data_IF_015207514563
#
_entry.id   IF_015207514563
#
_cell.length_a   1.000
_cell.length_b   1.000
_cell.length_c   1.000
_cell.angle_alpha   90.00
_cell.angle_beta   90.00
_cell.angle_gamma   90.00
#
_symmetry.space_group_name_H-M   'P 1'
#
loop_
_entity.id
_entity.type
_entity.pdbx_description
1 polymer ?
#
# COMPACT_ATOMS: atom_id res chain seq x y z
N UNK A 1 19.70 -15.16 1.91
CA UNK A 1 17.46 -15.50 2.33
C UNK A 1 17.48 -16.83 1.51
N UNK A 2 17.05 -17.89 1.80
CA UNK A 2 17.26 -18.71 1.15
C UNK A 2 15.70 -18.89 0.40
N UNK A 3 16.03 -19.90 -0.92
CA UNK A 3 14.71 -19.77 -1.88
C UNK A 3 13.25 -20.10 -1.44
N UNK A 4 13.43 -21.00 -0.02
CA UNK A 4 11.75 -21.34 0.67
C UNK A 4 11.66 -20.36 1.58
N UNK A 5 12.22 -19.54 1.93
CA UNK A 5 11.87 -18.16 2.77
C UNK A 5 11.32 -17.05 1.48
N UNK A 6 11.73 -17.02 0.56
CA UNK A 6 11.65 -15.82 -0.18
C UNK A 6 10.13 -16.42 -0.87
N UNK A 7 10.27 -17.73 -1.33
CA UNK A 7 8.57 -18.02 -1.52
C UNK A 7 7.39 -18.19 -0.48
N UNK A 8 7.89 -18.51 0.62
CA UNK A 8 7.09 -17.76 1.85
C UNK A 8 6.18 -16.51 1.88
N UNK A 9 7.60 -15.48 1.94
CA UNK A 9 6.88 -13.95 2.18
C UNK A 9 6.26 -14.35 0.66
N UNK A 10 6.64 -14.07 -0.70
CA UNK A 10 5.41 -14.03 -1.72
C UNK A 10 3.72 -14.61 -1.36
N UNK A 11 3.96 -15.64 -0.56
CA UNK A 11 2.65 -16.82 -0.19
C UNK A 11 2.31 -15.72 0.88
N UNK A 12 2.75 -14.88 1.42
CA UNK A 12 2.29 -14.07 2.69
C UNK A 12 1.73 -12.72 2.09
N UNK A 13 2.58 -11.77 1.13
CA UNK A 13 2.30 -10.96 0.84
C UNK A 13 0.90 -11.04 -0.39
N UNK A 14 0.56 -11.58 -0.80
CA UNK A 14 -0.28 -12.49 -1.98
C UNK A 14 -1.38 -12.75 -0.84
N UNK A 15 -1.20 -13.54 0.44
CA UNK A 15 -2.12 -13.49 1.60
C UNK A 15 -2.74 -12.39 2.10
N UNK A 16 -1.96 -11.53 1.98
CA UNK A 16 -2.08 -9.86 2.89
C UNK A 16 -3.02 -9.08 1.69
N UNK A 17 -2.46 -9.20 0.65
CA UNK A 17 -3.30 -8.33 -0.38
C UNK A 17 -4.91 -9.02 -0.33
N UNK A 18 -5.01 -10.52 -0.34
CA UNK A 18 -6.58 -10.70 -0.50
C UNK A 18 -7.02 -10.61 0.65
N UNK A 19 -6.35 -10.62 2.21
CA UNK A 19 -7.14 -10.01 3.25
C UNK A 19 -7.60 -8.15 2.96
N UNK A 20 -7.03 -7.54 2.24
CA UNK A 20 -7.15 -6.34 1.78
C UNK A 20 -8.71 -6.50 1.41
N UNK A 21 -9.30 -7.28 0.58
CA UNK A 21 -10.88 -7.68 -0.52
C UNK A 21 -10.97 -6.55 -1.22
N UNK A 22 -9.64 -5.68 -1.64
CA UNK A 22 -10.35 -4.48 -2.41
C UNK A 22 -9.33 -5.02 -3.78
N UNK A 23 -9.94 -5.35 -5.02
CA UNK A 23 -9.31 -5.89 -6.61
C UNK A 23 -8.13 -6.82 -6.40
N UNK A 24 -8.04 -7.41 -5.59
CA UNK A 24 -7.01 -8.45 -5.13
C UNK A 24 -6.04 -8.70 -6.31
N UNK A 25 -6.56 -9.40 -7.02
CA UNK A 25 -6.47 -9.92 -8.88
C UNK A 25 -5.95 -8.67 -9.01
N UNK A 26 -6.39 -7.13 -9.25
CA UNK A 26 -5.59 -6.43 -10.14
C UNK A 26 -4.64 -5.83 -9.28
N UNK A 27 -4.42 -5.77 -8.03
CA UNK A 27 -2.84 -4.72 -7.19
C UNK A 27 -1.87 -6.08 -7.43
N UNK A 28 -2.12 -7.49 -7.74
CA UNK A 28 -1.68 -8.64 -7.60
C UNK A 28 -0.72 -8.64 -8.93
N UNK A 29 -1.58 -8.54 -9.85
CA UNK A 29 -1.40 -8.64 -11.36
C UNK A 29 -0.36 -7.32 -11.65
N UNK A 30 -0.79 -5.78 -11.51
CA UNK A 30 0.15 -4.53 -11.13
C UNK A 30 1.39 -4.48 -10.75
N UNK A 31 1.45 -5.23 -9.40
CA UNK A 31 2.57 -5.52 -8.76
C UNK A 31 3.53 -6.11 -9.06
N UNK A 32 3.05 -7.73 -9.92
CA UNK A 32 4.05 -8.71 -10.41
C UNK A 32 4.63 -7.80 -11.73
N UNK A 33 3.62 -7.32 -12.06
CA UNK A 33 4.21 -6.69 -13.68
C UNK A 33 5.86 -5.83 -13.35
N UNK A 34 5.40 -5.00 -11.80
CA UNK A 34 6.34 -4.33 -12.00
C UNK A 34 7.71 -4.42 -11.11
N UNK A 35 7.30 -6.26 -10.00
CA UNK A 35 8.42 -6.78 -9.52
C UNK A 35 9.44 -7.40 -10.77
N UNK A 36 8.66 -7.74 -11.43
CA UNK A 36 9.34 -8.75 -12.90
C UNK A 36 9.91 -10.06 -12.39
N UNK A 37 11.21 -9.90 -12.21
CA UNK A 37 12.02 -11.21 -11.69
C UNK A 37 12.57 -11.26 -10.59
N UNK A 38 12.69 -10.02 -9.72
CA UNK A 38 12.92 -9.45 -8.22
C UNK A 38 12.16 -9.98 -7.25
N UNK A 39 13.57 -10.76 -6.32
CA UNK A 39 12.75 -11.39 -5.30
C UNK A 39 12.27 -10.09 -4.18
N UNK A 40 10.93 -10.60 -3.66
CA UNK A 40 10.94 -9.46 -2.33
C UNK A 40 11.44 -9.84 -1.19
N UNK A 41 12.23 -8.93 -0.45
CA UNK A 41 12.90 -8.81 0.74
C UNK A 41 11.79 -8.57 1.78
N UNK A 42 11.05 -7.70 1.75
CA UNK A 42 10.31 -7.35 3.03
C UNK A 42 9.00 -6.51 2.11
N UNK A 43 7.60 -6.32 2.66
CA UNK A 43 6.36 -5.35 2.48
C UNK A 43 5.71 -5.19 3.21
N UNK A 44 4.90 -4.37 2.41
CA UNK A 44 3.49 -3.55 3.61
C UNK A 44 2.68 -3.88 2.43
N UNK A 45 1.28 -4.16 3.08
CA UNK A 45 -0.09 -3.67 2.09
C UNK A 45 -0.82 -2.88 3.24
N UNK A 46 -1.13 -1.55 3.17
CA UNK A 46 -1.82 -0.50 3.60
C UNK A 46 -3.31 -0.46 2.61
N UNK A 47 -4.51 -0.89 3.85
CA UNK A 47 -4.97 -0.97 3.26
C UNK A 47 -6.24 0.58 4.01
N UNK A 48 -6.42 1.98 3.42
CA UNK A 48 -6.90 2.72 4.04
C UNK A 48 -8.30 3.13 3.66
N UNK A 49 -9.33 3.30 4.22
CA UNK A 49 -10.77 3.95 4.07
C UNK A 49 -10.83 5.37 4.39
N UNK A 50 -10.89 6.08 3.61
CA UNK A 50 -11.44 7.99 4.06
C UNK A 50 -12.57 8.41 3.49
N UNK A 51 -13.21 9.12 4.22
CA UNK A 51 -14.17 9.50 3.34
C UNK A 51 -13.72 10.48 3.27
N UNK A 52 -14.22 11.33 1.92
CA UNK A 52 -13.83 12.67 1.32
C UNK A 52 -14.26 13.69 1.73
N UNK A 53 -14.76 14.98 1.72
CA UNK A 53 -15.14 15.97 1.90
C UNK A 53 -16.41 16.28 1.09
N UNK A 54 -16.97 15.22 0.59
CA UNK A 54 -18.35 15.03 0.36
C UNK A 54 -19.06 13.52 0.71
N UNK A 55 -18.56 13.00 1.48
CA UNK A 55 -18.85 11.77 2.49
C UNK A 55 -19.17 10.66 1.54
N UNK A 56 -18.44 10.85 0.51
CA UNK A 56 -17.87 9.80 -0.74
C UNK A 56 -16.74 9.02 0.31
N UNK A 57 -17.07 7.40 0.26
CA UNK A 57 -16.08 6.37 0.92
C UNK A 57 -14.91 6.29 -0.60
N UNK A 58 -13.67 6.73 -0.12
CA UNK A 58 -12.60 6.30 -1.08
C UNK A 58 -11.92 4.98 -0.27
N UNK A 59 -12.23 3.84 -0.61
CA UNK A 59 -11.11 2.82 -0.04
C UNK A 59 -9.70 2.91 -1.33
N UNK A 60 -8.51 2.77 -0.81
CA UNK A 60 -7.13 2.49 -1.46
C UNK A 60 -6.34 1.40 -0.82
N UNK A 61 -5.69 0.94 -1.88
CA UNK A 61 -4.69 0.06 -1.56
C UNK A 61 -3.17 0.62 -1.79
N UNK A 62 -2.50 0.74 -0.58
CA UNK A 62 -0.87 0.88 -1.37
C UNK A 62 -0.19 -0.66 -0.52
N UNK A 63 0.59 -0.84 -1.46
CA UNK A 63 1.83 -1.79 -1.47
C UNK A 63 3.25 -1.33 -1.53
N UNK A 64 3.82 -1.46 -0.35
CA UNK A 64 5.25 -1.43 -0.81
C UNK A 64 5.60 -2.73 -0.54
N UNK A 65 6.83 -3.09 -1.56
CA UNK A 65 7.43 -4.32 -1.77
C UNK A 65 9.00 -3.63 -1.96
N UNK A 66 10.20 -4.42 -0.75
CA UNK A 66 11.20 -3.66 -1.49
C UNK A 66 11.89 -5.34 -2.00
N UNK A 67 12.73 -4.65 -2.78
CA UNK A 67 13.21 -5.46 -3.70
C UNK A 67 15.19 -5.38 -3.28
N UNK A 68 16.17 -6.01 -4.43
CA UNK A 68 17.50 -6.12 -3.52
C UNK A 68 17.54 -3.99 -4.33
N UNK A 69 17.21 -3.72 -5.37
CA UNK A 69 17.63 -2.76 -5.91
C UNK A 69 17.16 -1.05 -5.73
N UNK A 70 15.25 -1.63 -5.58
CA UNK A 70 14.25 -0.85 -5.59
C UNK A 70 13.35 -0.58 -4.24
N UNK A 71 12.34 -0.20 -4.20
CA UNK A 71 11.19 0.08 -3.55
C UNK A 71 9.99 0.36 -4.49
N UNK A 72 9.27 -0.92 -4.44
CA UNK A 72 8.28 -0.69 -5.61
C UNK A 72 7.20 -0.62 -4.74
N UNK A 73 6.18 0.42 -4.95
CA UNK A 73 5.38 1.28 -4.86
C UNK A 73 3.83 1.09 -5.71
N UNK A 74 3.00 0.25 -5.13
CA UNK A 74 1.67 -0.38 -5.71
C UNK A 74 0.61 0.71 -5.18
N UNK A 75 -0.13 1.78 -5.99
CA UNK A 75 -1.32 1.73 -5.32
C UNK A 75 -2.50 1.87 -6.41
N UNK A 76 -3.58 1.35 -5.58
CA UNK A 76 -4.98 1.09 -5.98
C UNK A 76 -5.87 1.64 -5.65
N UNK A 77 -6.92 2.83 -6.31
CA UNK A 77 -7.59 3.60 -6.07
C UNK A 77 -9.37 3.22 -6.89
N UNK A 78 -10.19 3.32 -6.43
CA UNK A 78 -11.40 2.79 -7.79
C UNK A 78 -11.75 4.91 -6.99
N UNK A 79 -12.56 4.79 -8.26
CA UNK A 79 -13.58 6.14 -8.93
C UNK A 79 -15.17 5.87 -9.19
N UNK A 80 -15.75 6.65 -8.36
CA UNK A 80 -16.79 6.93 -8.98
C UNK A 80 -16.94 7.41 -10.70
N UNK A 81 -18.16 6.94 -11.33
CA UNK A 81 -17.98 7.51 -12.90
C UNK A 81 -17.63 9.04 -12.67
N UNK A 82 -17.33 9.18 -13.98
CA UNK A 82 -16.84 10.55 -14.65
C UNK A 82 -17.27 11.40 -15.81
N UNK A 83 -16.75 11.89 -16.44
CA UNK A 83 -16.62 12.42 -17.85
C UNK A 83 -16.47 11.69 -18.64
N UNK A 84 -15.18 10.56 -18.69
CA UNK A 84 -14.73 9.76 -19.28
C UNK A 84 -15.48 8.42 -19.20
N UNK A 85 -15.86 8.07 -18.39
CA UNK A 85 -16.34 6.89 -17.64
C UNK A 85 -17.79 6.64 -16.96
N UNK A 86 -18.79 5.63 -17.54
CA UNK A 86 -19.82 6.08 -17.07
C UNK A 86 -20.44 5.30 -15.92
N UNK A 87 -18.54 3.91 -15.39
CA UNK A 87 -19.21 3.09 -14.20
C UNK A 87 -18.40 3.36 -13.38
N UNK A 88 -17.83 3.20 -12.28
CA UNK A 88 -17.26 2.85 -11.45
C UNK A 88 -16.04 2.16 -11.54
N UNK A 89 -14.60 2.88 -11.76
CA UNK A 89 -13.69 2.56 -12.47
C UNK A 89 -12.43 2.28 -11.19
N UNK A 90 -11.61 1.19 -11.14
CA UNK A 90 -10.18 1.31 -11.00
C UNK A 90 -9.06 1.61 -11.38
N UNK A 91 -8.05 2.47 -10.91
CA UNK A 91 -6.58 2.67 -11.23
C UNK A 91 -5.62 2.21 -10.42
N UNK A 92 -4.62 0.96 -11.02
CA UNK A 92 -3.71 0.75 -10.40
C UNK A 92 -2.07 0.98 -11.11
N UNK A 93 -1.82 1.69 -10.33
CA UNK A 93 -0.17 2.36 -10.72
C UNK A 93 0.84 2.05 -9.95
N UNK A 94 2.02 1.48 -10.93
CA UNK A 94 3.42 1.45 -9.71
C UNK A 94 4.33 2.14 -9.95
N UNK A 95 5.23 2.81 -9.20
CA UNK A 95 6.60 3.48 -9.41
C UNK A 95 7.74 2.06 -8.33
N UNK A 96 8.73 2.48 -9.14
CA UNK A 96 10.05 2.16 -8.91
C UNK A 96 10.77 2.86 -8.30
N UNK A 97 11.35 2.91 -6.95
CA UNK A 97 12.07 4.15 -6.11
C UNK A 97 13.68 3.62 -6.30
N UNK A 98 14.49 3.62 -6.25
CA UNK A 98 16.00 3.10 -5.84
C UNK A 98 16.37 3.54 -4.41
N UNK A 99 16.59 2.95 -3.79
CA UNK A 99 17.15 2.93 -2.55
C UNK A 99 17.93 4.05 -2.30
N UNK A 100 18.93 4.13 -3.36
CA UNK A 100 20.12 4.83 -3.24
C UNK A 100 19.84 6.61 -3.82
N UNK A 101 18.25 6.59 -3.85
CA UNK A 101 18.02 7.75 -4.30
C UNK A 101 16.52 8.53 -3.16
N UNK A 102 16.59 7.75 -1.90
CA UNK A 102 15.58 7.98 -0.99
C UNK A 102 16.52 8.54 -0.38
N UNK A 103 17.00 9.96 -0.29
CA UNK A 103 17.49 10.94 0.41
C UNK A 103 17.22 11.35 2.34
N UNK A 104 15.70 11.57 2.61
CA UNK A 104 15.14 11.41 3.54
C UNK A 104 14.04 10.94 3.71
N UNK A 105 13.31 10.62 4.92
CA UNK A 105 12.52 9.71 5.02
C UNK A 105 11.71 10.54 6.58
N UNK A 106 10.22 11.23 6.56
CA UNK A 106 9.54 11.69 7.52
C UNK A 106 9.14 10.68 8.20
N UNK A 107 8.55 10.53 9.49
CA UNK A 107 7.96 10.36 10.17
C UNK A 107 6.96 10.83 11.06
N UNK A 108 5.87 11.03 10.55
CA UNK A 108 4.42 11.71 11.30
C UNK A 108 3.65 11.14 12.27
N UNK A 109 3.70 11.58 13.45
CA UNK A 109 2.48 11.06 14.38
C UNK A 109 1.33 11.84 14.89
N UNK A 110 0.15 11.51 14.81
CA UNK A 110 -0.74 12.13 15.15
C UNK A 110 -1.39 12.00 16.22
N UNK A 111 -1.81 12.69 17.24
CA UNK A 111 -2.21 12.76 18.85
C UNK A 111 -3.39 13.84 18.66
N UNK A 112 -4.33 12.73 19.70
CA UNK A 112 -5.94 14.17 19.37
C UNK A 112 -5.34 14.60 20.81
N UNK A 113 -4.80 14.31 22.45
CA UNK A 113 -4.75 15.29 22.94
C UNK A 113 -3.01 15.93 23.37
N UNK A 114 -2.44 16.35 22.70
CA UNK A 114 -0.80 16.50 22.64
C UNK A 114 -0.55 16.65 23.89
N UNK A 115 -1.31 17.52 24.63
CA UNK A 115 -0.88 18.08 26.46
C UNK A 115 -1.07 16.97 27.32
N UNK A 116 -1.28 15.72 26.93
CA UNK A 116 -1.42 14.47 27.78
C UNK A 116 -0.82 13.29 27.14
N UNK A 117 -0.05 13.63 26.02
CA UNK A 117 0.92 12.50 25.52
C UNK A 117 2.04 11.96 27.09
N UNK A 118 1.84 10.54 26.58
CA UNK A 118 2.60 9.67 27.12
C UNK A 118 3.25 8.41 26.71
N UNK A 119 3.99 8.61 26.47
CA UNK A 119 4.91 7.53 25.30
C UNK A 119 4.98 6.30 25.96
N UNK A 120 4.36 5.43 24.64
CA UNK A 120 3.84 3.99 24.92
C UNK A 120 1.82 3.40 25.05
N UNK A 121 1.89 4.92 25.35
CA UNK A 121 0.36 5.04 25.59
C UNK A 121 -0.36 4.12 24.38
N UNK A 122 -1.87 4.27 24.28
CA UNK A 122 -2.50 3.57 23.15
C UNK A 122 -2.77 4.60 21.88
N UNK A 123 -2.10 4.55 21.18
CA UNK A 123 -2.11 4.95 19.66
C UNK A 123 -4.11 5.49 19.24
N UNK A 124 -4.42 6.81 18.69
CA UNK A 124 -5.55 6.79 18.06
C UNK A 124 -5.35 6.78 16.48
N UNK A 125 -6.14 5.99 16.25
CA UNK A 125 -6.67 6.16 14.69
C UNK A 125 -6.54 7.71 14.33
N UNK A 126 -6.11 7.96 12.88
CA UNK A 126 -6.12 9.04 12.48
C UNK A 126 -7.86 8.98 11.75
N UNK A 127 -8.79 9.88 12.07
CA UNK A 127 -10.06 10.01 11.45
C UNK A 127 -9.68 11.41 10.55
#
# INVERSE_FOLDING_TARGET
MTETSARSLEGRLRSDIDKSGYYPALVFDSLSTALASEAVLDYVVHHEATFDGRDELRRHVTVLALTPTRLVVGHTDEHPPDETTERPYATSSTEAVRLERVDSVVVTRVVSEPAKYVSGGPVHEVV
#
